data_IF_200425055885
#
_entry.id   IF_200425055885
#
_cell.length_a   1.000
_cell.length_b   1.000
_cell.length_c   1.000
_cell.angle_alpha   90.00
_cell.angle_beta   90.00
_cell.angle_gamma   90.00
#
_symmetry.space_group_name_H-M   'P 1'
#
loop_
_entity.id
_entity.type
_entity.pdbx_description
1 polymer ?
#
# COMPACT_ATOMS: atom_id res chain seq x y z
N UNK A 1 -16.07 22.04 -7.26
CA UNK A 1 -16.97 21.89 -5.90
C UNK A 1 -16.31 20.71 -6.39
N UNK A 2 -16.57 19.63 -7.23
CA UNK A 2 -16.00 18.25 -7.44
C UNK A 2 -14.65 18.49 -7.24
N UNK A 3 -13.67 18.83 -7.84
CA UNK A 3 -11.91 18.26 -7.88
C UNK A 3 -12.04 18.66 -6.62
N UNK A 4 -12.22 19.59 -5.55
CA UNK A 4 -12.01 19.75 -4.00
C UNK A 4 -12.42 18.27 -3.46
N UNK A 5 -13.49 17.59 -3.43
CA UNK A 5 -13.43 16.75 -3.01
C UNK A 5 -13.07 15.11 -3.40
N UNK A 6 -12.41 15.65 -4.84
CA UNK A 6 -11.52 14.42 -5.50
C UNK A 6 -10.54 14.42 -4.35
N UNK A 7 -9.94 15.63 -4.34
CA UNK A 7 -8.92 15.46 -4.30
C UNK A 7 -8.62 15.67 -2.55
N UNK A 8 -9.87 15.64 -1.79
CA UNK A 8 -9.92 15.31 -0.36
C UNK A 8 -9.96 13.60 -0.02
N UNK A 9 -10.45 12.88 -0.84
CA UNK A 9 -10.36 11.71 -0.84
C UNK A 9 -9.24 11.22 -1.42
N UNK A 10 -8.96 11.49 -2.51
CA UNK A 10 -7.04 10.62 -2.74
C UNK A 10 -6.38 11.38 -1.56
N UNK A 11 -6.16 12.48 -1.17
CA UNK A 11 -5.27 12.62 0.71
C UNK A 11 -5.76 11.44 1.38
N UNK A 12 -6.70 11.19 1.90
CA UNK A 12 -7.37 10.27 2.85
C UNK A 12 -6.75 8.89 1.89
N UNK A 13 -6.94 8.24 1.01
CA UNK A 13 -6.67 7.32 0.35
C UNK A 13 -4.99 7.06 0.33
N UNK A 14 -4.45 8.27 0.18
CA UNK A 14 -2.85 8.32 0.32
C UNK A 14 -2.24 8.05 1.43
N UNK A 15 -2.93 8.53 2.52
CA UNK A 15 -2.54 8.61 4.31
C UNK A 15 -2.71 7.03 4.33
N UNK A 16 -4.32 6.39 4.24
CA UNK A 16 -4.10 4.83 4.16
C UNK A 16 -3.24 4.06 3.72
N UNK A 17 -2.73 4.25 2.37
CA UNK A 17 -1.58 3.40 1.86
C UNK A 17 -0.56 3.33 2.46
N UNK A 18 -0.06 4.62 3.05
CA UNK A 18 1.47 5.09 3.92
C UNK A 18 1.30 4.15 5.12
N UNK A 19 -0.23 4.17 5.46
CA UNK A 19 -0.29 3.53 7.09
C UNK A 19 -0.09 1.93 7.24
N UNK A 20 -1.04 1.33 5.50
CA UNK A 20 -0.79 0.11 5.37
C UNK A 20 0.39 -0.37 5.16
N UNK A 21 0.79 0.22 4.32
CA UNK A 21 2.14 -0.21 3.62
C UNK A 21 3.17 -0.29 5.29
N UNK A 22 3.46 0.63 5.83
CA UNK A 22 4.39 0.58 6.75
C UNK A 22 4.09 -0.51 7.93
N UNK A 23 2.61 -0.71 7.71
CA UNK A 23 1.88 -2.19 8.84
C UNK A 23 2.48 -3.45 8.44
N UNK A 24 2.63 -3.47 6.55
CA UNK A 24 3.17 -4.71 6.48
C UNK A 24 4.73 -4.66 6.18
N UNK A 25 5.41 -4.16 6.73
CA UNK A 25 7.19 -4.34 7.02
C UNK A 25 7.42 -4.92 7.40
N UNK A 26 7.63 -6.44 6.73
CA UNK A 26 8.11 -7.63 7.73
C UNK A 26 9.85 -7.44 7.87
N UNK A 27 10.40 -7.33 8.75
CA UNK A 27 11.51 -7.19 9.75
C UNK A 27 12.78 -7.27 8.70
N UNK A 28 13.10 -6.80 7.43
CA UNK A 28 14.16 -7.11 6.57
C UNK A 28 14.89 -5.95 7.14
N UNK A 29 15.53 -6.17 7.96
CA UNK A 29 16.42 -5.20 8.71
C UNK A 29 17.97 -5.22 7.49
N UNK A 30 18.57 -4.69 7.52
CA UNK A 30 19.74 -4.10 6.56
C UNK A 30 20.55 -5.24 6.24
N UNK A 31 20.67 -6.47 7.40
CA UNK A 31 21.20 -7.85 7.36
C UNK A 31 20.76 -8.43 6.00
N UNK A 32 19.32 -8.58 5.64
CA UNK A 32 18.56 -8.96 4.30
C UNK A 32 19.28 -8.26 3.25
N UNK A 33 19.91 -7.26 2.83
CA UNK A 33 20.23 -6.61 2.00
C UNK A 33 21.77 -6.98 1.76
N UNK A 34 22.38 -7.87 2.60
CA UNK A 34 23.96 -8.46 2.51
C UNK A 34 23.89 -9.72 2.66
N UNK A 35 22.75 -10.93 2.07
CA UNK A 35 22.43 -11.93 1.67
C UNK A 35 22.67 -12.97 2.79
N UNK A 36 22.50 -12.33 4.62
CA UNK A 36 22.28 -12.78 5.47
C UNK A 36 21.21 -14.22 5.40
N UNK A 37 21.78 -15.31 5.30
CA UNK A 37 21.16 -16.61 5.04
C UNK A 37 20.08 -16.98 6.47
N UNK A 38 18.66 -16.51 5.68
CA UNK A 38 17.68 -17.18 6.35
C UNK A 38 16.80 -16.95 5.94
N UNK A 39 15.99 -18.30 4.54
CA UNK A 39 15.02 -18.72 3.71
C UNK A 39 14.13 -19.19 4.93
N UNK A 40 13.74 -18.16 5.58
CA UNK A 40 12.16 -18.52 6.43
C UNK A 40 11.48 -18.31 5.37
N UNK A 41 11.07 -19.16 4.51
CA UNK A 41 9.87 -18.81 3.83
C UNK A 41 8.54 -19.30 4.98
N UNK A 42 8.29 -18.06 5.56
CA UNK A 42 6.95 -18.32 6.32
C UNK A 42 6.14 -18.26 5.49
N UNK A 43 5.10 -19.02 4.94
CA UNK A 43 4.42 -19.16 3.90
C UNK A 43 3.56 -18.05 4.79
N UNK A 44 2.87 -17.17 3.91
CA UNK A 44 1.74 -16.06 4.37
C UNK A 44 0.93 -16.25 4.79
N UNK A 45 0.31 -17.20 6.57
CA UNK A 45 -1.02 -17.34 6.57
C UNK A 45 -1.92 -16.30 7.69
N UNK A 46 -3.15 -16.13 7.41
CA UNK A 46 -3.86 -15.59 7.73
C UNK A 46 -3.71 -13.67 7.34
N UNK A 47 -3.45 -13.31 8.60
CA UNK A 47 -3.50 -11.50 8.83
C UNK A 47 -2.59 -11.02 7.37
N UNK A 48 -1.19 -11.76 7.76
CA UNK A 48 -0.84 -10.80 6.10
C UNK A 48 -0.98 -11.07 4.80
N UNK A 49 -1.58 -12.32 4.55
CA UNK A 49 -2.06 -11.88 2.96
C UNK A 49 -3.60 -11.78 3.06
N UNK A 50 -4.38 -11.00 3.95
CA UNK A 50 -5.62 -10.52 3.96
C UNK A 50 -5.37 -8.96 4.19
N UNK A 51 -3.93 -8.49 4.90
CA UNK A 51 -3.37 -6.95 4.10
C UNK A 51 -2.70 -6.98 2.99
N UNK A 52 -2.19 -7.92 2.53
CA UNK A 52 -1.29 -8.01 1.26
C UNK A 52 -2.54 -7.82 0.27
N UNK A 53 -3.19 -8.45 0.40
CA UNK A 53 -4.14 -8.16 -0.47
C UNK A 53 -5.21 -6.87 -0.49
N UNK A 54 -5.92 -6.56 1.06
CA UNK A 54 -6.16 -5.64 1.18
C UNK A 54 -5.27 -3.87 0.17
N UNK A 55 -4.06 -4.28 0.34
CA UNK A 55 -3.24 -2.84 0.19
C UNK A 55 -3.30 -3.70 -1.26
N UNK A 56 -3.34 -4.40 -2.38
CA UNK A 56 -3.49 -4.50 -3.87
C UNK A 56 -4.78 -3.81 -4.14
N UNK A 57 -6.21 -3.94 -3.32
CA UNK A 57 -7.46 -3.42 -4.00
C UNK A 57 -7.19 -1.91 -3.62
N UNK A 58 -6.70 -1.28 -2.34
CA UNK A 58 -6.54 0.48 -2.23
C UNK A 58 -5.68 1.10 -3.15
N UNK A 59 -4.36 0.37 -3.59
CA UNK A 59 -3.71 0.92 -3.97
C UNK A 59 -4.10 0.90 -5.70
N UNK A 60 -4.91 -0.29 -6.09
CA UNK A 60 -5.44 0.58 -7.60
C UNK A 60 -6.65 1.04 -7.58
N UNK A 61 -7.48 1.33 -6.72
CA UNK A 61 -8.15 2.33 -6.21
C UNK A 61 -7.85 3.97 -6.01
N UNK A 62 -6.28 3.86 -5.25
CA UNK A 62 -5.84 5.13 -5.22
C UNK A 62 -5.17 5.85 -6.72
N UNK A 63 -4.73 4.56 -7.58
CA UNK A 63 -4.27 5.11 -9.17
C UNK A 63 -5.41 5.45 -9.96
N UNK A 64 -6.63 4.60 -9.86
CA UNK A 64 -7.70 4.93 -10.48
C UNK A 64 -8.31 6.56 -10.58
N UNK A 65 -8.25 6.84 -9.29
CA UNK A 65 -8.79 7.88 -8.65
C UNK A 65 -7.61 8.95 -8.94
N UNK A 66 -6.38 8.88 -9.22
CA UNK A 66 -5.53 9.66 -9.41
C UNK A 66 -5.33 9.93 -11.20
N UNK A 67 -5.85 9.06 -11.82
CA UNK A 67 -5.79 9.33 -13.61
C UNK A 67 -7.33 9.95 -13.88
N UNK A 68 -8.06 9.64 -12.83
CA UNK A 68 -9.77 10.61 -13.28
C UNK A 68 -9.30 12.06 -12.62
N UNK A 69 -8.59 11.86 -11.40
CA UNK A 69 -8.84 13.14 -10.86
C UNK A 69 -7.49 14.14 -12.14
N UNK A 70 -6.84 13.34 -12.99
CA UNK A 70 -5.77 14.26 -13.67
C UNK A 70 -6.49 14.57 -14.49
N UNK A 71 -7.31 13.90 -15.36
CA UNK A 71 -8.46 13.67 -16.48
C UNK A 71 -9.38 15.13 -16.20
N UNK A 72 -10.32 15.25 -14.89
CA UNK A 72 -10.80 16.05 -14.81
C UNK A 72 -10.43 17.72 -14.43
N UNK A 73 -8.80 17.50 -13.67
CA UNK A 73 -8.86 18.70 -13.66
C UNK A 73 -8.12 19.61 -14.70
#
# INVERSE_FOLDING_TARGET
MLNNILQIIQLVLAVLLIIVILLQQKGSGMGAAFGGSGTVFTTRRGIDKVLYNLTIVISVAFFLLAIVNLVIA
#
